data_IF_525083436736
#
_entry.id   IF_525083436736
#
_cell.length_a   1.000
_cell.length_b   1.000
_cell.length_c   1.000
_cell.angle_alpha   90.00
_cell.angle_beta   90.00
_cell.angle_gamma   90.00
#
_symmetry.space_group_name_H-M   'P 1'
#
loop_
_entity.id
_entity.type
_entity.pdbx_description
1 polymer ?
#
# COMPACT_ATOMS: atom_id res chain seq x y z
N UNK A 1 10.23 -14.77 16.13
CA UNK A 1 10.01 -14.57 17.46
C UNK A 1 10.63 -15.83 18.20
N UNK A 2 11.20 -17.23 18.26
CA UNK A 2 12.06 -17.97 19.04
C UNK A 2 13.03 -17.25 19.74
N UNK A 3 14.25 -16.48 18.56
CA UNK A 3 15.21 -15.75 19.41
C UNK A 3 15.01 -14.50 19.42
N UNK A 4 13.77 -13.57 19.47
CA UNK A 4 13.90 -12.31 19.40
C UNK A 4 13.11 -11.71 20.71
N UNK A 5 12.35 -13.04 21.02
CA UNK A 5 11.16 -12.98 22.28
C UNK A 5 12.50 -12.71 23.86
N UNK A 6 12.96 -14.23 23.41
CA UNK A 6 14.18 -14.10 24.69
C UNK A 6 14.96 -13.75 25.15
N UNK A 7 15.83 -13.01 24.02
CA UNK A 7 16.53 -11.48 24.00
C UNK A 7 16.24 -10.06 24.48
N UNK A 8 14.60 -9.84 23.55
CA UNK A 8 14.08 -9.03 24.18
C UNK A 8 13.66 -9.25 25.61
N UNK A 9 13.61 -9.82 25.96
CA UNK A 9 13.27 -10.70 27.56
C UNK A 9 14.46 -10.14 28.80
N UNK A 10 16.24 -9.93 28.17
CA UNK A 10 17.09 -10.08 28.96
C UNK A 10 16.68 -8.32 29.02
N UNK A 11 16.26 -7.14 28.14
CA UNK A 11 16.44 -6.02 28.38
C UNK A 11 15.10 -5.61 29.45
N UNK A 12 15.94 -5.57 30.97
CA UNK A 12 15.19 -5.79 32.60
C UNK A 12 15.27 -3.87 32.37
N UNK A 13 14.40 -3.11 32.51
CA UNK A 13 14.33 -1.62 33.43
C UNK A 13 13.66 -2.18 34.70
N UNK A 14 14.61 -0.93 36.00
CA UNK A 14 14.32 -1.28 37.65
C UNK A 14 13.71 0.32 37.99
N UNK A 15 12.30 0.06 37.17
CA UNK A 15 11.50 1.63 38.30
C UNK A 15 11.30 2.18 39.55
N UNK A 16 11.46 0.89 40.52
CA UNK A 16 10.91 0.14 41.66
C UNK A 16 12.34 -0.11 42.94
N UNK A 17 12.65 0.24 43.02
CA UNK A 17 13.88 -0.50 43.98
C UNK A 17 14.74 -1.84 43.18
N UNK A 18 15.49 -1.75 43.59
CA UNK A 18 16.29 -3.26 43.11
C UNK A 18 15.98 -5.04 42.75
N UNK A 19 14.75 -4.89 43.37
CA UNK A 19 13.42 -5.67 43.87
C UNK A 19 12.38 -6.52 42.64
N UNK A 20 12.13 -5.28 41.65
CA UNK A 20 11.17 -5.04 40.76
C UNK A 20 12.10 -5.20 39.05
N UNK A 21 11.88 -6.62 38.65
CA UNK A 21 12.50 -6.70 37.18
C UNK A 21 11.25 -6.28 35.77
N UNK A 22 11.13 -5.19 35.52
CA UNK A 22 10.26 -5.07 34.04
C UNK A 22 10.83 -5.55 32.40
N UNK A 23 10.55 -6.80 32.04
CA UNK A 23 11.25 -7.74 31.26
C UNK A 23 10.46 -7.37 29.82
N UNK A 24 11.08 -6.52 28.50
CA UNK A 24 10.32 -6.49 27.07
C UNK A 24 9.89 -7.32 26.58
N UNK A 25 10.56 -8.79 27.04
CA UNK A 25 9.56 -9.88 26.60
C UNK A 25 8.51 -10.16 25.83
N UNK A 26 7.88 -9.70 27.43
CA UNK A 26 6.34 -10.10 27.11
C UNK A 26 5.75 -8.93 26.08
N UNK A 27 5.69 -7.69 26.05
CA UNK A 27 5.40 -6.60 25.39
C UNK A 27 5.65 -6.99 24.01
N UNK A 28 7.16 -8.06 23.62
CA UNK A 28 7.54 -8.33 21.66
C UNK A 28 6.66 -9.08 21.53
N UNK A 29 6.65 -10.84 22.62
CA UNK A 29 5.90 -11.08 22.25
C UNK A 29 4.29 -10.95 21.96
N UNK A 30 3.52 -10.19 22.72
CA UNK A 30 2.17 -9.57 22.41
C UNK A 30 2.56 -8.90 20.91
N UNK A 31 3.55 -8.17 20.36
CA UNK A 31 3.50 -6.92 19.38
C UNK A 31 3.68 -7.97 18.14
N UNK A 32 4.48 -9.43 18.42
CA UNK A 32 4.58 -10.85 17.23
C UNK A 32 3.33 -11.12 17.20
N UNK A 33 2.85 -11.25 18.54
CA UNK A 33 1.46 -12.26 17.84
C UNK A 33 0.66 -11.22 17.11
N UNK A 34 0.69 -10.18 17.46
CA UNK A 34 -0.52 -9.14 16.54
C UNK A 34 0.46 -8.94 15.12
N UNK A 35 1.60 -9.32 15.42
CA UNK A 35 1.95 -9.14 13.58
C UNK A 35 1.69 -10.15 12.79
N UNK A 36 2.04 -11.63 13.26
CA UNK A 36 1.93 -12.82 12.52
C UNK A 36 0.70 -13.44 12.93
N UNK A 37 -0.36 -12.92 13.05
CA UNK A 37 -1.61 -13.64 13.53
C UNK A 37 -2.41 -14.90 12.57
N UNK A 38 -1.09 -14.94 11.32
CA UNK A 38 -1.91 -15.61 10.17
C UNK A 38 -1.44 -17.17 10.35
N UNK A 39 -0.08 -17.87 10.73
CA UNK A 39 0.44 -18.88 11.35
C UNK A 39 -0.38 -19.72 12.20
N UNK A 40 -0.19 -21.39 12.14
CA UNK A 40 -0.95 -22.25 12.68
C UNK A 40 -0.43 -21.95 14.23
N UNK A 41 -1.52 -21.66 15.44
CA UNK A 41 -0.93 -20.65 16.56
C UNK A 41 -0.61 -21.33 17.62
N UNK A 42 -1.10 -22.76 18.12
CA UNK A 42 -0.65 -23.10 19.22
C UNK A 42 0.63 -23.88 18.85
N UNK A 43 1.19 -24.81 18.12
CA UNK A 43 2.72 -25.26 17.80
C UNK A 43 3.78 -23.71 18.29
N UNK A 44 3.09 -23.14 17.13
CA UNK A 44 3.79 -21.69 17.52
C UNK A 44 4.24 -20.70 19.08
N UNK A 45 3.38 -20.82 19.83
CA UNK A 45 3.14 -20.23 20.93
C UNK A 45 4.00 -21.61 21.93
N UNK A 46 3.71 -22.08 21.86
CA UNK A 46 3.88 -23.19 23.15
C UNK A 46 5.78 -23.75 22.83
N UNK A 47 6.36 -23.73 21.65
CA UNK A 47 7.45 -23.68 21.22
C UNK A 47 8.41 -22.39 21.74
N UNK A 48 7.43 -20.92 21.75
CA UNK A 48 7.84 -19.76 22.09
C UNK A 48 8.11 -19.51 23.48
N UNK A 49 7.40 -20.19 24.61
CA UNK A 49 7.72 -20.48 25.48
C UNK A 49 8.09 -21.36 26.31
N UNK A 50 9.15 -22.71 25.71
CA UNK A 50 9.70 -23.24 25.73
C UNK A 50 10.86 -22.15 25.68
N UNK A 51 11.27 -21.84 24.49
CA UNK A 51 12.49 -21.10 23.97
C UNK A 51 12.74 -20.04 24.88
N UNK A 52 11.62 -19.46 25.38
CA UNK A 52 12.09 -18.12 26.26
C UNK A 52 12.48 -18.70 28.00
N UNK A 53 11.84 -19.90 28.38
CA UNK A 53 12.38 -20.79 29.11
C UNK A 53 14.02 -21.12 29.13
N UNK A 54 13.90 -21.79 28.18
CA UNK A 54 15.45 -22.15 28.41
C UNK A 54 16.28 -21.48 27.90
N UNK A 55 16.27 -20.81 27.42
CA UNK A 55 17.02 -19.30 26.79
C UNK A 55 17.46 -18.36 28.37
N UNK A 56 16.53 -18.25 29.36
CA UNK A 56 16.67 -17.86 30.41
C UNK A 56 17.42 -18.80 31.57
N UNK A 57 17.25 -20.10 31.53
CA UNK A 57 17.87 -21.02 32.17
C UNK A 57 19.44 -21.45 31.46
N UNK A 58 19.41 -21.12 30.81
CA UNK A 58 21.09 -20.97 29.80
C UNK A 58 21.60 -20.12 30.14
N UNK A 59 21.01 -18.70 30.44
CA UNK A 59 21.87 -17.43 31.49
C UNK A 59 22.13 -17.40 32.44
N UNK A 60 21.38 -18.44 33.82
CA UNK A 60 21.44 -18.62 34.93
C UNK A 60 22.48 -19.48 35.04
N UNK A 61 22.78 -20.86 34.11
CA UNK A 61 23.83 -21.87 34.66
C UNK A 61 25.51 -21.55 34.76
N UNK A 62 25.53 -20.42 34.45
CA UNK A 62 27.30 -19.16 35.17
C UNK A 62 27.07 -19.03 36.58
N UNK A 63 25.61 -18.91 37.27
CA UNK A 63 25.61 -18.39 38.24
C UNK A 63 24.87 -19.17 39.71
N UNK A 64 24.20 -19.91 39.45
CA UNK A 64 23.39 -21.19 40.01
C UNK A 64 23.29 -22.36 39.56
N UNK A 65 22.69 -22.96 40.14
CA UNK A 65 22.47 -24.34 40.06
C UNK A 65 21.62 -25.15 39.22
N UNK A 66 21.32 -26.10 37.86
CA UNK A 66 20.29 -25.94 37.06
C UNK A 66 18.94 -26.27 38.09
N UNK A 67 18.93 -27.27 38.85
CA UNK A 67 17.59 -27.50 39.58
C UNK A 67 16.92 -26.18 40.27
N UNK A 68 18.03 -24.65 40.86
CA UNK A 68 17.31 -23.77 41.23
C UNK A 68 16.93 -22.91 40.20
N UNK A 69 17.24 -22.72 39.00
CA UNK A 69 16.96 -21.99 37.96
C UNK A 69 16.19 -22.39 37.43
N UNK A 70 16.05 -23.91 37.30
CA UNK A 70 14.40 -24.11 36.86
C UNK A 70 13.43 -23.66 37.72
N UNK A 71 13.31 -24.23 38.87
CA UNK A 71 12.36 -23.95 40.08
C UNK A 71 11.82 -22.55 39.84
N UNK A 72 12.72 -21.24 39.72
CA UNK A 72 12.42 -19.87 39.96
C UNK A 72 12.07 -19.51 38.30
N UNK A 73 12.73 -20.39 37.47
CA UNK A 73 12.36 -19.75 36.00
C UNK A 73 10.88 -20.21 35.20
N UNK A 74 10.62 -21.70 36.07
CA UNK A 74 9.73 -21.82 35.08
C UNK A 74 7.89 -22.17 35.29
N UNK A 75 7.55 -20.96 36.58
CA UNK A 75 6.40 -19.79 36.25
C UNK A 75 6.07 -19.43 34.84
N UNK A 76 7.39 -18.71 34.61
CA UNK A 76 6.85 -17.45 33.10
C UNK A 76 7.06 -18.81 32.00
N UNK A 77 6.88 -19.84 31.86
CA UNK A 77 6.37 -20.38 31.10
C UNK A 77 4.99 -20.42 31.08
N UNK A 78 4.35 -20.64 31.87
CA UNK A 78 2.81 -20.38 32.10
C UNK A 78 2.33 -19.22 31.63
N UNK A 79 2.89 -17.88 32.10
CA UNK A 79 2.60 -16.83 31.45
C UNK A 79 2.27 -16.65 29.44
N UNK A 80 3.44 -17.01 29.02
CA UNK A 80 3.73 -17.39 27.98
C UNK A 80 2.66 -18.28 27.42
N UNK A 81 2.40 -19.73 27.79
CA UNK A 81 1.17 -20.36 27.16
C UNK A 81 -0.07 -19.79 27.77
N UNK A 82 -0.46 -19.55 29.01
CA UNK A 82 -1.73 -18.95 28.99
C UNK A 82 -2.15 -18.19 28.20
N UNK A 83 -1.29 -16.76 27.90
CA UNK A 83 -1.19 -15.65 27.57
C UNK A 83 -1.48 -15.98 25.65
N UNK A 84 -1.15 -17.27 25.56
CA UNK A 84 -1.22 -17.94 23.78
C UNK A 84 -2.33 -18.41 23.94
N UNK A 85 -2.79 -18.87 24.69
CA UNK A 85 -4.00 -20.30 24.64
C UNK A 85 -5.67 -19.10 24.53
N UNK A 86 -5.42 -18.13 25.70
CA UNK A 86 -6.32 -16.70 25.53
C UNK A 86 -6.22 -16.23 24.55
N UNK A 87 -4.95 -16.06 23.58
CA UNK A 87 -5.33 -15.19 22.51
C UNK A 87 -5.43 -16.44 21.15
N UNK A 88 -5.76 -17.53 21.60
CA UNK A 88 -5.78 -18.36 20.29
C UNK A 88 -7.72 -18.03 20.34
N UNK A 89 -8.76 -18.67 21.97
CA UNK A 89 -10.07 -18.68 22.05
C UNK A 89 -10.70 -17.31 21.28
N UNK A 90 -9.97 -16.66 21.46
CA UNK A 90 -10.61 -14.91 20.98
C UNK A 90 -10.54 -14.76 19.72
N UNK A 91 -9.81 -15.64 18.75
CA UNK A 91 -9.86 -15.83 17.26
C UNK A 91 -9.20 -14.11 17.17
N UNK A 92 -8.79 -12.65 18.13
CA UNK A 92 -8.63 -11.82 17.86
C UNK A 92 -8.00 -11.21 16.41
N UNK A 93 -7.16 -12.57 15.75
CA UNK A 93 -6.88 -12.03 14.75
C UNK A 93 -7.66 -11.45 13.16
N UNK A 94 -8.94 -11.64 13.52
CA UNK A 94 -10.40 -11.41 12.63
C UNK A 94 -10.52 -10.34 13.06
N UNK A 95 -10.15 -9.53 13.92
CA UNK A 95 -10.56 -7.50 14.87
C UNK A 95 -9.43 -7.06 14.30
N UNK A 96 -8.54 -7.22 14.01
CA UNK A 96 -7.66 -6.23 13.09
C UNK A 96 -7.08 -4.97 13.26
N UNK A 97 -9.09 -5.19 12.35
CA UNK A 97 -9.22 -3.25 11.64
C UNK A 97 -9.96 -2.81 13.46
N UNK A 98 -10.25 -3.33 14.29
CA UNK A 98 -10.25 -2.51 15.64
C UNK A 98 -9.56 -2.40 16.83
N UNK A 99 -8.32 -1.53 15.97
CA UNK A 99 -7.19 -1.63 16.79
C UNK A 99 -7.26 -1.73 18.78
N UNK A 100 -8.17 -0.45 18.95
CA UNK A 100 -8.69 -0.54 20.04
C UNK A 100 -9.23 -1.34 20.62
N UNK A 101 -10.02 -2.28 20.54
CA UNK A 101 -10.94 -3.86 20.75
C UNK A 101 -9.54 -4.85 21.39
N UNK A 102 -8.53 -4.67 20.03
CA UNK A 102 -7.31 -5.66 20.95
C UNK A 102 -6.82 -5.12 21.77
N UNK A 103 -6.64 -3.98 21.97
CA UNK A 103 -5.61 -3.84 23.08
C UNK A 103 -6.26 -3.56 24.45
N UNK A 104 -8.19 -3.47 24.52
CA UNK A 104 -8.87 -3.83 25.46
C UNK A 104 -8.50 -5.21 25.64
N UNK A 105 -8.94 -5.87 25.24
CA UNK A 105 -8.56 -7.55 25.25
C UNK A 105 -7.32 -8.15 25.58
N UNK A 106 -6.28 -7.09 24.78
CA UNK A 106 -4.97 -7.58 25.19
C UNK A 106 -4.29 -7.70 26.83
N UNK A 107 -4.88 -6.26 27.38
CA UNK A 107 -4.97 -6.28 28.80
C UNK A 107 -5.68 -6.67 29.84
N UNK A 108 -6.74 -7.38 29.58
CA UNK A 108 -7.28 -8.76 29.93
C UNK A 108 -6.60 -9.69 29.75
N UNK A 109 -6.03 -10.39 28.75
CA UNK A 109 -5.37 -11.43 28.32
C UNK A 109 -3.93 -11.43 29.64
N UNK A 110 -3.26 -9.80 29.57
CA UNK A 110 -1.94 -10.01 30.37
C UNK A 110 -2.08 -9.80 31.78
N UNK A 111 -3.32 -9.52 32.58
CA UNK A 111 -3.81 -9.68 33.78
C UNK A 111 -3.92 -11.22 33.69
N UNK A 112 -4.91 -11.83 33.13
CA UNK A 112 -5.10 -13.78 33.33
C UNK A 112 -3.82 -14.18 33.32
N UNK A 113 -2.76 -14.14 32.04
CA UNK A 113 -2.08 -14.69 32.00
C UNK A 113 -0.91 -14.61 33.17
N UNK A 114 -0.73 -12.89 33.34
CA UNK A 114 0.19 -12.39 35.30
C UNK A 114 -0.72 -13.86 36.22
N UNK A 115 -1.69 -13.56 36.51
CA UNK A 115 -2.60 -14.46 37.36
C UNK A 115 -1.91 -15.91 37.30
N UNK A 116 -2.05 -16.02 36.30
CA UNK A 116 -1.77 -17.84 35.91
C UNK A 116 -0.02 -18.09 36.61
N UNK A 117 0.86 -16.97 35.96
CA UNK A 117 2.12 -17.26 36.64
C UNK A 117 2.61 -16.76 38.25
N UNK A 118 1.47 -15.95 38.61
CA UNK A 118 1.67 -16.36 40.33
C UNK A 118 1.70 -17.08 40.85
N UNK A 119 0.14 -18.02 40.60
CA UNK A 119 -0.09 -18.66 41.15
C UNK A 119 0.50 -20.38 40.42
N UNK A 120 1.33 -20.62 39.65
CA UNK A 120 2.38 -21.06 39.51
C UNK A 120 3.77 -21.16 40.65
N UNK A 121 3.95 -19.45 40.53
CA UNK A 121 4.92 -19.31 41.24
C UNK A 121 4.20 -20.29 42.92
N UNK A 122 3.37 -19.38 43.31
CA UNK A 122 2.67 -20.02 44.55
C UNK A 122 3.13 -21.33 44.47
N UNK A 123 2.46 -22.44 43.88
CA UNK A 123 2.79 -23.78 44.23
C UNK A 123 4.63 -24.03 43.82
N UNK A 124 5.20 -23.28 43.37
CA UNK A 124 6.44 -23.65 42.85
C UNK A 124 7.66 -23.29 44.25
N UNK A 125 7.05 -22.19 45.15
CA UNK A 125 8.34 -21.89 45.63
C UNK A 125 7.45 -21.55 47.57
N UNK A 126 6.38 -22.02 47.59
CA UNK A 126 5.46 -21.70 49.38
C UNK A 126 5.43 -20.48 49.65
N UNK A 127 5.48 -19.30 48.40
CA UNK A 127 5.46 -17.93 48.83
C UNK A 127 4.62 -16.70 49.39
N UNK A 128 3.76 -16.35 50.16
CA UNK A 128 2.65 -15.90 50.66
C UNK A 128 2.64 -14.76 49.53
N UNK A 129 1.83 -14.48 48.87
CA UNK A 129 1.32 -13.63 47.89
C UNK A 129 0.28 -12.60 48.39
N UNK A 130 1.13 -11.22 48.79
CA UNK A 130 0.34 -10.14 49.23
C UNK A 130 -0.20 -9.30 48.69
N UNK A 131 -1.66 -9.09 49.13
CA UNK A 131 -2.28 -8.12 48.18
C UNK A 131 -1.84 -6.71 47.46
N UNK A 132 0.04 -6.61 47.74
CA UNK A 132 0.75 -5.50 46.78
C UNK A 132 1.41 -6.14 45.90
N UNK A 133 1.92 -7.58 45.69
CA UNK A 133 2.18 -7.75 44.78
C UNK A 133 1.55 -8.30 43.64
N UNK A 134 -0.01 -8.45 43.78
CA UNK A 134 -1.16 -8.21 42.67
C UNK A 134 -1.35 -6.78 42.58
N UNK A 135 -1.44 -5.70 43.33
CA UNK A 135 -1.54 -4.61 43.12
C UNK A 135 -0.43 -3.90 41.92
N UNK A 136 0.78 -4.28 42.10
CA UNK A 136 2.10 -4.16 41.82
C UNK A 136 1.79 -4.53 39.71
N UNK A 137 1.41 -5.85 40.09
CA UNK A 137 1.75 -6.49 38.57
C UNK A 137 0.47 -5.98 37.89
N UNK A 138 -0.77 -5.78 38.30
CA UNK A 138 -1.86 -5.26 37.71
C UNK A 138 -1.35 -3.64 37.21
N UNK A 139 -0.70 -2.89 37.72
CA UNK A 139 -0.40 -1.35 37.04
C UNK A 139 0.93 -1.65 36.11
N UNK A 140 1.77 -2.60 36.62
CA UNK A 140 2.72 -2.95 34.78
C UNK A 140 2.07 -3.66 33.99
N UNK A 141 1.30 -4.62 34.13
CA UNK A 141 0.58 -5.03 33.02
C UNK A 141 -0.32 -4.29 31.59
N UNK A 142 -1.30 -2.81 33.07
CA UNK A 142 -2.17 -2.15 32.32
C UNK A 142 -0.28 -1.38 31.41
N UNK A 143 0.19 -0.84 32.32
CA UNK A 143 1.33 0.02 31.38
C UNK A 143 2.07 -0.90 29.66
N UNK A 144 2.63 -1.90 30.15
CA UNK A 144 2.84 -2.88 29.24
C UNK A 144 2.03 -2.89 28.18
N UNK A 145 0.76 -3.29 27.98
CA UNK A 145 -0.02 -3.68 27.23
C UNK A 145 -0.57 -1.59 26.36
N UNK A 146 0.03 -0.90 26.77
CA UNK A 146 -0.28 0.47 26.74
C UNK A 146 0.87 0.45 25.80
N UNK A 147 1.71 0.47 25.84
CA UNK A 147 3.19 0.46 25.05
C UNK A 147 3.27 -0.28 24.43
N UNK A 148 2.46 -1.97 24.56
CA UNK A 148 2.63 -3.10 22.80
C UNK A 148 1.63 -2.22 21.84
N UNK A 149 0.54 -1.88 22.55
CA UNK A 149 -0.70 -1.59 21.57
C UNK A 149 -0.31 -0.37 20.98
N UNK A 150 0.71 0.60 21.47
CA UNK A 150 0.75 2.21 21.36
C UNK A 150 2.25 1.63 19.87
N UNK A 151 3.21 1.15 20.05
CA UNK A 151 3.74 0.38 18.95
C UNK A 151 3.10 0.36 18.01
N UNK A 152 2.06 -0.84 18.36
CA UNK A 152 1.66 -1.76 16.85
C UNK A 152 0.48 -0.55 16.37
N UNK A 153 -0.18 0.40 17.17
CA UNK A 153 -0.96 1.54 16.11
C UNK A 153 0.20 2.37 15.18
N UNK A 154 1.56 2.86 15.80
CA UNK A 154 2.67 3.20 15.74
C UNK A 154 3.23 2.49 14.25
N UNK A 155 3.23 1.34 14.05
CA UNK A 155 3.48 0.06 12.94
C UNK A 155 2.61 0.41 11.83
N UNK A 156 1.25 -0.02 12.21
CA UNK A 156 -0.22 0.32 11.61
C UNK A 156 0.46 1.43 10.85
N UNK A 157 -0.21 2.49 11.44
CA UNK A 157 0.06 3.78 10.77
C UNK A 157 1.19 4.38 10.05
N UNK A 158 2.17 3.89 10.09
CA UNK A 158 3.39 4.06 8.94
C UNK A 158 3.51 2.78 8.03
N UNK A 159 2.82 1.92 7.87
CA UNK A 159 2.82 1.22 7.06
C UNK A 159 1.57 1.49 5.99
N UNK A 160 0.28 2.33 6.52
CA UNK A 160 -0.49 2.93 5.52
C UNK A 160 -0.06 4.09 5.48
N UNK A 161 0.72 4.59 5.53
CA UNK A 161 1.22 6.24 5.02
C UNK A 161 2.35 5.41 3.75
N UNK A 162 3.29 4.46 3.95
CA UNK A 162 4.18 4.25 2.76
C UNK A 162 3.18 3.74 2.21
N UNK A 163 1.79 2.37 2.70
CA UNK A 163 0.98 2.39 1.29
C UNK A 163 0.46 3.44 0.36
N UNK A 164 0.06 4.51 1.13
CA UNK A 164 -0.19 5.41 0.57
C UNK A 164 0.33 6.47 -0.12
N UNK A 165 1.44 6.76 -0.29
CA UNK A 165 2.75 7.15 -0.92
C UNK A 165 2.43 6.38 -2.20
N UNK A 166 3.13 5.01 -2.01
CA UNK A 166 3.13 4.37 -2.97
C UNK A 166 1.90 4.79 -4.12
N UNK A 167 0.94 4.49 -3.47
CA UNK A 167 -0.41 4.71 -4.33
C UNK A 167 -0.67 5.88 -5.03
N UNK A 168 0.00 7.29 -4.19
CA UNK A 168 0.13 8.73 -4.64
C UNK A 168 0.61 8.44 -6.15
N UNK A 169 2.18 7.80 -5.74
CA UNK A 169 3.01 7.78 -7.00
C UNK A 169 2.56 7.11 -8.46
N UNK A 170 1.80 5.78 -8.28
CA UNK A 170 1.57 5.25 -8.99
C UNK A 170 0.63 6.16 -9.74
N UNK A 171 -0.81 6.60 -8.95
CA UNK A 171 -1.55 7.20 -9.38
C UNK A 171 -1.26 8.53 -10.56
N UNK A 172 0.06 9.32 -10.06
CA UNK A 172 0.27 10.61 -10.66
C UNK A 172 1.34 10.39 -12.20
N UNK A 173 1.90 9.00 -11.92
CA UNK A 173 2.50 8.28 -13.09
C UNK A 173 1.63 7.79 -13.84
N UNK A 174 -0.01 7.50 -13.38
CA UNK A 174 -0.95 7.31 -14.86
C UNK A 174 -1.83 8.23 -14.94
N UNK A 175 -2.00 9.46 -14.51
CA UNK A 175 -2.18 10.16 -14.73
C UNK A 175 -1.35 11.03 -16.17
N UNK A 176 -0.26 11.08 -15.80
CA UNK A 176 1.10 11.53 -16.87
C UNK A 176 0.65 10.79 -18.00
N UNK A 177 0.72 9.24 -17.98
CA UNK A 177 0.57 8.23 -19.34
C UNK A 177 -0.82 8.55 -20.05
N UNK A 178 -2.05 8.91 -19.25
CA UNK A 178 -3.39 8.91 -19.75
C UNK A 178 -3.20 10.36 -20.51
N UNK A 179 -2.80 11.94 -19.79
CA UNK A 179 -2.56 12.75 -20.06
C UNK A 179 -1.88 12.72 -21.70
N UNK A 180 -0.80 12.22 -21.97
CA UNK A 180 0.27 11.94 -23.07
C UNK A 180 -0.71 10.86 -24.02
N UNK A 181 -1.55 10.47 -24.12
CA UNK A 181 -2.59 9.58 -24.54
C UNK A 181 -3.54 10.52 -25.11
N UNK A 182 -3.90 11.07 -24.20
CA UNK A 182 -5.22 12.12 -25.01
C UNK A 182 -4.55 12.91 -25.76
N UNK A 183 -2.95 13.87 -25.36
CA UNK A 183 -2.56 14.95 -26.36
C UNK A 183 -2.12 14.29 -28.10
N UNK A 184 -1.93 12.62 -28.10
CA UNK A 184 -1.56 11.69 -29.23
C UNK A 184 -3.11 11.51 -29.74
N UNK A 185 -3.68 11.63 -29.12
CA UNK A 185 -5.28 11.33 -29.36
C UNK A 185 -6.23 12.57 -30.45
N UNK A 186 -5.89 14.08 -29.47
CA UNK A 186 -6.08 15.20 -30.60
C UNK A 186 -5.55 15.36 -31.29
N UNK A 187 -3.92 14.88 -31.32
CA UNK A 187 -3.23 15.13 -32.86
C UNK A 187 -3.14 14.22 -34.23
N UNK A 188 -4.21 12.84 -33.86
CA UNK A 188 -4.26 12.02 -34.48
C UNK A 188 -5.94 12.64 -34.80
N UNK A 189 -6.86 13.04 -34.08
CA UNK A 189 -8.14 14.09 -34.66
C UNK A 189 -7.41 14.95 -35.70
N UNK A 190 -6.57 16.22 -35.51
CA UNK A 190 -6.25 17.19 -36.27
C UNK A 190 -5.80 16.29 -37.88
N UNK A 191 -4.80 15.15 -37.56
CA UNK A 191 -4.19 14.26 -38.94
C UNK A 191 -5.70 14.03 -39.41
N UNK A 192 -6.44 13.14 -38.70
CA UNK A 192 -7.61 12.88 -39.58
C UNK A 192 -8.43 13.13 -40.36
N UNK A 193 -8.81 14.74 -39.90
CA UNK A 193 -9.50 15.73 -40.55
C UNK A 193 -8.46 16.19 -41.73
N UNK A 194 -6.87 16.73 -41.46
CA UNK A 194 -6.33 16.81 -42.90
C UNK A 194 -6.25 16.18 -43.70
N UNK A 195 -6.24 14.81 -43.19
CA UNK A 195 -5.92 13.25 -44.21
C UNK A 195 -7.96 13.45 -45.57
N UNK A 196 -8.67 13.44 -44.55
CA UNK A 196 -10.00 14.09 -45.27
C UNK A 196 -10.34 15.09 -46.50
N UNK A 197 -9.75 16.21 -45.90
CA UNK A 197 -9.10 17.72 -46.35
C UNK A 197 -8.18 17.02 -48.17
N UNK A 198 -7.08 16.59 -47.60
CA UNK A 198 -6.24 15.98 -48.93
C UNK A 198 -6.61 15.23 -49.40
N UNK A 199 -7.60 13.98 -49.47
CA UNK A 199 -8.30 12.99 -49.85
C UNK A 199 -8.93 13.86 -50.99
N UNK A 200 -9.44 14.53 -50.17
CA UNK A 200 -11.15 15.25 -51.25
C UNK A 200 -10.03 16.36 -52.21
N UNK A 201 -8.78 16.91 -52.29
CA UNK A 201 -8.40 18.37 -52.72
C UNK A 201 -7.86 17.05 -53.89
N UNK A 202 -7.27 16.34 -53.66
CA UNK A 202 -6.66 14.91 -54.81
C UNK A 202 -7.45 14.22 -55.35
N UNK A 203 -8.88 14.09 -55.30
CA UNK A 203 -10.27 13.18 -55.46
C UNK A 203 -10.75 14.83 -57.07
N UNK A 204 -10.45 15.80 -56.50
CA UNK A 204 -10.79 17.02 -57.04
C UNK A 204 -10.09 17.13 -58.31
N UNK A 205 -8.44 17.01 -58.05
CA UNK A 205 -8.00 17.44 -58.79
C UNK A 205 -7.70 16.10 -60.14
N UNK A 206 -7.99 14.95 -58.99
CA UNK A 206 -8.06 13.49 -60.82
C UNK A 206 -9.47 13.95 -61.12
N UNK A 207 -10.40 14.41 -61.26
CA UNK A 207 -11.87 15.08 -61.95
C UNK A 207 -11.56 15.93 -62.88
N UNK A 208 -10.36 17.19 -62.54
CA UNK A 208 -10.33 18.18 -63.36
C UNK A 208 -9.38 17.68 -64.14
N UNK A 209 -8.20 16.90 -64.08
CA UNK A 209 -7.14 16.18 -64.89
C UNK A 209 -8.13 15.21 -66.00
N UNK A 210 -8.75 14.61 -65.21
CA UNK A 210 -9.73 14.03 -66.39
C UNK A 210 -10.11 14.33 -67.33
N UNK A 211 -11.53 15.65 -66.96
CA UNK A 211 -11.67 16.09 -68.01
C UNK A 211 -11.18 17.12 -68.30
N UNK A 212 -9.57 17.46 -68.33
CA UNK A 212 -8.58 18.09 -69.40
C UNK A 212 -8.51 16.62 -70.44
N UNK A 213 -7.66 15.28 -69.79
CA UNK A 213 -7.18 14.62 -70.74
C UNK A 213 -8.29 13.68 -71.57
N UNK A 214 -9.63 14.36 -71.42
CA UNK A 214 -10.78 13.71 -72.47
C UNK A 214 -10.74 14.91 -73.91
N UNK A 215 -10.17 16.48 -72.96
CA UNK A 215 -10.84 17.26 -73.95
C UNK A 215 -9.05 17.99 -74.91
N UNK A 216 -8.19 17.17 -75.07
CA UNK A 216 -6.97 17.48 -75.38
C UNK A 216 -6.27 16.36 -75.23
N UNK A 217 -5.56 15.81 -76.31
CA UNK A 217 -4.37 14.65 -75.65
C UNK A 217 -3.07 15.25 -74.96
N UNK A 218 -3.59 15.44 -73.56
CA UNK A 218 -2.63 15.68 -72.58
C UNK A 218 -2.05 14.71 -72.39
N UNK A 219 -1.14 14.87 -71.82
CA UNK A 219 0.04 13.69 -70.84
C UNK A 219 -1.19 12.59 -70.40
N UNK A 220 -1.04 11.55 -70.63
CA UNK A 220 -1.82 10.66 -69.81
C UNK A 220 -1.11 9.95 -68.68
N UNK A 221 -2.14 9.92 -67.42
CA UNK A 221 -1.34 9.13 -66.37
C UNK A 221 -1.46 10.07 -65.25
N UNK A 222 -1.78 11.68 -65.18
CA UNK A 222 -1.36 12.86 -64.12
C UNK A 222 -2.87 12.53 -63.67
N UNK A 223 -3.82 12.25 -64.65
CA UNK A 223 -5.23 12.29 -63.41
C UNK A 223 -5.25 10.52 -62.74
N UNK A 224 -4.47 9.74 -63.19
CA UNK A 224 -4.25 8.20 -62.65
C UNK A 224 -3.77 8.64 -61.50
N UNK A 225 -2.23 9.62 -61.69
CA UNK A 225 -1.63 9.69 -60.61
C UNK A 225 -2.26 10.40 -59.18
N UNK A 226 -2.88 11.27 -59.40
CA UNK A 226 -4.26 12.21 -58.28
C UNK A 226 -4.97 10.86 -57.58
N UNK A 227 -5.64 10.49 -58.79
CA UNK A 227 -6.75 9.25 -58.15
C UNK A 227 -5.82 8.03 -57.27
N UNK A 228 -4.53 7.97 -57.38
CA UNK A 228 -3.76 7.06 -56.48
C UNK A 228 -2.98 7.61 -55.45
N UNK A 229 -3.11 9.15 -55.66
CA UNK A 229 -2.88 9.89 -54.02
C UNK A 229 -4.34 9.89 -53.16
N UNK A 230 -5.32 10.34 -53.82
CA UNK A 230 -6.59 10.07 -53.11
C UNK A 230 -6.46 8.75 -52.44
N UNK A 231 -6.83 7.61 -52.87
CA UNK A 231 -6.63 6.14 -52.42
C UNK A 231 -5.58 5.86 -50.93
N UNK A 232 -4.29 6.30 -51.43
CA UNK A 232 -3.55 6.42 -50.53
C UNK A 232 -3.82 7.28 -49.23
N UNK A 233 -4.09 8.32 -48.84
CA UNK A 233 -4.63 8.87 -48.38
C UNK A 233 -6.05 8.76 -47.51
N UNK A 234 -7.20 7.56 -48.47
CA UNK A 234 -7.92 7.44 -47.91
C UNK A 234 -8.01 6.59 -47.13
N UNK A 235 -6.92 5.90 -46.94
CA UNK A 235 -6.38 4.06 -46.45
C UNK A 235 -5.50 4.83 -45.25
N UNK A 236 -4.63 5.51 -45.19
CA UNK A 236 -3.94 6.68 -44.35
C UNK A 236 -5.07 7.21 -43.25
N UNK A 237 -6.17 7.94 -43.84
CA UNK A 237 -7.36 8.03 -42.96
C UNK A 237 -7.76 6.79 -42.20
N UNK A 238 -7.93 5.61 -42.59
CA UNK A 238 -8.95 4.35 -42.08
C UNK A 238 -7.64 3.85 -40.93
N UNK A 239 -6.09 3.78 -41.26
CA UNK A 239 -5.58 3.46 -39.94
C UNK A 239 -5.43 4.63 -39.65
N UNK A 240 -4.88 5.73 -39.65
CA UNK A 240 -5.35 6.42 -38.26
C UNK A 240 -6.79 6.40 -37.24
N UNK A 241 -8.18 6.27 -38.24
CA UNK A 241 -9.18 5.69 -37.16
C UNK A 241 -8.77 4.70 -36.31
N UNK A 242 -8.10 3.58 -36.57
CA UNK A 242 -8.16 2.27 -35.82
C UNK A 242 -6.98 2.80 -35.04
N UNK A 243 -6.02 3.22 -34.92
CA UNK A 243 -5.28 4.06 -33.81
C UNK A 243 -6.04 4.88 -32.96
N UNK A 244 -6.85 5.70 -32.84
CA UNK A 244 -8.00 6.15 -32.86
C UNK A 244 -8.91 5.46 -31.87
N UNK A 245 -9.67 4.58 -32.54
CA UNK A 245 -10.57 3.74 -31.79
C UNK A 245 -9.17 3.13 -30.56
N UNK A 246 -8.31 2.21 -31.31
CA UNK A 246 -7.63 1.65 -30.08
C UNK A 246 -7.09 2.88 -28.78
N UNK A 247 -6.80 4.20 -28.52
CA UNK A 247 -6.40 4.77 -27.55
C UNK A 247 -7.72 4.98 -26.86
N UNK A 248 -9.13 5.24 -27.49
CA UNK A 248 -9.90 5.58 -26.66
C UNK A 248 -10.18 4.39 -25.64
N UNK A 249 -10.38 3.26 -26.40
CA UNK A 249 -10.33 2.16 -25.57
C UNK A 249 -9.62 1.71 -24.31
N UNK A 250 -8.42 2.27 -24.40
CA UNK A 250 -7.31 2.34 -23.21
C UNK A 250 -7.15 3.28 -22.46
N UNK A 251 -8.07 4.36 -22.87
CA UNK A 251 -8.43 5.51 -21.80
C UNK A 251 -9.66 5.01 -21.07
N UNK A 252 -10.46 4.59 -21.80
CA UNK A 252 -12.04 4.35 -21.09
C UNK A 252 -11.53 2.84 -20.53
N UNK A 253 -10.76 1.77 -20.72
CA UNK A 253 -10.53 0.59 -19.75
C UNK A 253 -9.55 1.14 -18.69
N UNK A 254 -9.31 2.22 -18.32
CA UNK A 254 -8.25 2.82 -17.19
C UNK A 254 -9.03 3.57 -16.13
N UNK A 255 -10.65 3.41 -16.20
CA UNK A 255 -11.18 4.24 -14.91
C UNK A 255 -11.62 5.74 -15.22
N UNK A 256 -11.05 6.50 -16.35
CA UNK A 256 -11.40 7.63 -16.80
C UNK A 256 -12.54 7.94 -16.80
N UNK A 257 -13.79 8.16 -16.32
CA UNK A 257 -15.02 8.38 -17.01
C UNK A 257 -15.06 9.31 -18.39
N UNK A 258 -15.44 8.84 -19.31
CA UNK A 258 -16.21 9.73 -20.27
C UNK A 258 -16.23 11.19 -20.24
N UNK A 259 -16.78 11.93 -18.90
CA UNK A 259 -16.87 13.02 -18.41
C UNK A 259 -15.52 13.36 -17.39
N UNK A 260 -14.62 14.53 -17.64
CA UNK A 260 -13.51 14.87 -16.63
C UNK A 260 -14.02 16.68 -16.02
N UNK A 261 -13.84 16.67 -15.02
CA UNK A 261 -13.66 18.07 -14.03
C UNK A 261 -12.67 18.77 -15.31
N UNK A 262 -13.23 20.07 -15.44
CA UNK A 262 -12.54 21.33 -15.97
C UNK A 262 -11.26 21.76 -15.32
N UNK A 263 -11.32 21.89 -14.50
CA UNK A 263 -9.48 21.46 -14.28
C UNK A 263 -8.72 20.19 -14.56
N UNK A 264 -8.64 19.52 -14.07
CA UNK A 264 -7.83 18.32 -15.06
C UNK A 264 -7.66 18.50 -16.38
N UNK A 265 -8.84 18.87 -17.22
CA UNK A 265 -8.57 19.11 -18.84
C UNK A 265 -7.67 20.19 -19.03
N UNK A 266 -8.19 21.44 -18.42
CA UNK A 266 -7.04 22.54 -18.23
C UNK A 266 -5.56 21.80 -18.02
N UNK A 267 -5.51 21.53 -16.80
CA UNK A 267 -4.12 20.72 -16.59
C UNK A 267 -3.62 20.29 -17.14
N UNK A 268 -4.03 19.02 -18.62
CA UNK A 268 -3.72 18.37 -19.71
C UNK A 268 -3.01 19.12 -20.27
N UNK A 269 -4.25 20.17 -21.06
CA UNK A 269 -3.99 20.70 -22.16
C UNK A 269 -3.13 22.20 -21.65
N UNK A 270 -2.49 22.09 -20.76
CA UNK A 270 -1.48 22.85 -20.10
C UNK A 270 -0.26 22.25 -20.13
N UNK A 271 0.07 21.10 -19.44
CA UNK A 271 0.92 20.23 -19.07
C UNK A 271 1.54 19.90 -20.94
N UNK A 272 0.62 19.44 -21.85
CA UNK A 272 1.25 19.07 -23.54
C UNK A 272 1.48 20.28 -24.11
N UNK A 273 1.26 21.59 -23.93
CA UNK A 273 1.61 22.79 -24.46
C UNK A 273 3.21 23.13 -23.78
N UNK A 274 3.24 23.38 -22.27
CA UNK A 274 4.51 23.33 -21.62
C UNK A 274 5.63 22.46 -22.01
N UNK A 275 5.11 21.16 -22.33
CA UNK A 275 5.95 20.23 -22.90
C UNK A 275 6.24 20.59 -24.44
N UNK A 276 5.41 20.73 -25.15
CA UNK A 276 5.54 21.35 -26.63
C UNK A 276 6.96 22.42 -26.35
N UNK A 277 6.83 23.00 -25.68
CA UNK A 277 7.35 24.47 -25.55
C UNK A 277 8.53 24.57 -25.16
N UNK A 278 8.87 23.53 -24.23
CA UNK A 278 9.93 22.62 -23.86
C UNK A 278 10.84 21.92 -25.00
N UNK A 279 10.33 21.13 -25.33
CA UNK A 279 10.70 20.62 -26.93
C UNK A 279 11.53 21.41 -27.72
N UNK A 280 10.74 22.54 -27.91
CA UNK A 280 10.93 23.53 -28.65
C UNK A 280 12.28 25.01 -28.36
N UNK A 281 12.42 24.48 -27.25
CA UNK A 281 13.39 25.54 -26.22
C UNK A 281 12.94 27.19 -25.85
N UNK A 282 11.39 26.87 -26.06
CA UNK A 282 10.89 28.23 -25.74
C UNK A 282 10.22 28.40 -24.26
N UNK A 283 10.64 29.40 -23.59
CA UNK A 283 9.97 29.73 -21.88
C UNK A 283 8.57 30.40 -22.54
N UNK A 284 7.72 29.80 -21.94
CA UNK A 284 6.52 30.25 -21.95
C UNK A 284 5.91 30.44 -20.66
N UNK A 285 4.94 31.04 -20.29
CA UNK A 285 3.93 31.01 -18.86
C UNK A 285 2.68 30.49 -19.32
N UNK A 286 1.95 29.39 -19.14
CA UNK A 286 0.68 29.63 -19.08
C UNK A 286 -0.34 29.95 -18.36
N UNK A 287 -1.11 30.30 -18.03
CA UNK A 287 -2.05 30.94 -16.48
C UNK A 287 -3.62 30.29 -17.22
N UNK A 288 -3.77 29.92 -16.13
CA UNK A 288 -5.31 29.17 -16.13
C UNK A 288 -6.18 30.08 -15.28
N UNK A 289 -7.33 30.65 -16.68
CA UNK A 289 -8.56 31.29 -15.40
C UNK A 289 -9.51 30.64 -15.61
N UNK A 290 -10.31 30.47 -14.63
CA UNK A 290 -11.70 29.22 -14.78
C UNK A 290 -12.52 30.20 -13.82
N UNK A 291 -13.55 30.69 -14.75
CA UNK A 291 -14.66 31.16 -14.08
C UNK A 291 -16.16 30.65 -14.51
N UNK A 292 -16.80 29.98 -12.70
CA UNK A 292 -18.26 30.08 -12.65
C UNK A 292 -18.02 28.49 -12.29
N UNK A 293 -19.09 27.59 -12.41
CA UNK A 293 -19.52 26.19 -11.82
C UNK A 293 -19.35 25.55 -13.46
N UNK A 294 -18.79 24.41 -13.32
CA UNK A 294 -18.43 23.89 -14.63
C UNK A 294 -19.31 22.67 -14.24
N UNK A 295 -19.96 21.86 -14.95
CA UNK A 295 -20.32 20.64 -14.91
C UNK A 295 -18.92 19.39 -15.50
N UNK A 296 -18.83 18.21 -15.52
CA UNK A 296 -17.99 17.50 -16.00
C UNK A 296 -18.22 17.55 -17.90
N UNK A 297 -17.11 17.66 -18.30
CA UNK A 297 -17.12 17.90 -19.60
C UNK A 297 -16.82 16.38 -20.16
N UNK A 298 -17.53 15.83 -21.71
CA UNK A 298 -17.15 15.05 -22.50
C UNK A 298 -15.97 15.01 -23.05
N UNK A 299 -14.89 14.12 -23.34
CA UNK A 299 -13.25 14.03 -24.10
C UNK A 299 -14.28 13.85 -25.50
#
# INVERSE_FOLDING_TARGET
MIIAVPLAGELNFYPFNDSFRISFGMPTFFFFLLLLGKYPAILSRTVIGISVVAFRILLDLPLHDFSYSFQHRCPTFFYYFTFGCLFYFTKANRSIHQSILIGFLGIIFDILASSAELTSQYFALDSVVTREDIRKISVIAIFRSFFTIGIFILYVLYETRLRIEEMQKQNEHLITVITNLYEESINLRKTLINSEKITRDAYNLYRSLKNIENKKEAKEGLSQTALKIAGQTHDFKKDNQRILSALSRLIADKGFSEYMEVNELLNIAMKSNMKYANFLGKDIEILLDIQGKHPDYHI
#
